data_IF_626931576952
#
_entry.id   IF_626931576952
#
_cell.length_a   1.000
_cell.length_b   1.000
_cell.length_c   1.000
_cell.angle_alpha   90.00
_cell.angle_beta   90.00
_cell.angle_gamma   90.00
#
_symmetry.space_group_name_H-M   'P 1'
#
loop_
_entity.id
_entity.type
_entity.pdbx_description
1 polymer ?
#
# COMPACT_ATOMS: atom_id res chain seq x y z
N UNK A 1 0.41 -38.18 26.95
CA UNK A 1 -0.42 -39.61 27.85
C UNK A 1 -1.54 -39.82 26.96
N UNK A 2 -1.07 -40.78 26.27
CA UNK A 2 -1.85 -41.33 24.98
C UNK A 2 -2.84 -42.41 25.57
N UNK A 3 -4.60 -42.03 26.15
CA UNK A 3 -4.92 -43.14 26.77
C UNK A 3 -5.21 -43.78 25.14
N UNK A 4 -4.83 -45.18 25.24
CA UNK A 4 -5.19 -46.36 24.42
C UNK A 4 -6.63 -45.95 23.89
N UNK A 5 -7.09 -45.67 22.76
CA UNK A 5 -8.15 -45.48 21.74
C UNK A 5 -8.14 -47.49 21.69
N UNK A 6 -8.80 -48.00 22.43
CA UNK A 6 -9.09 -48.94 21.53
C UNK A 6 -10.56 -49.06 20.36
N UNK A 7 -10.13 -49.06 19.53
CA UNK A 7 -10.64 -49.25 18.51
C UNK A 7 -12.39 -49.53 18.31
N UNK A 8 -12.92 -48.09 18.25
CA UNK A 8 -14.53 -48.29 18.60
C UNK A 8 -15.03 -49.57 18.04
N UNK A 9 -14.65 -50.29 17.05
CA UNK A 9 -15.35 -51.31 15.81
C UNK A 9 -14.81 -52.94 17.04
N UNK A 10 -13.80 -52.77 17.93
CA UNK A 10 -13.58 -54.04 18.94
C UNK A 10 -14.90 -53.64 19.90
N UNK A 11 -15.31 -52.72 20.66
CA UNK A 11 -16.32 -52.34 21.89
C UNK A 11 -17.53 -52.17 21.16
N UNK A 12 -17.80 -52.34 19.58
CA UNK A 12 -18.94 -52.95 19.10
C UNK A 12 -18.89 -54.41 18.80
N UNK A 13 -18.41 -54.75 18.48
CA UNK A 13 -17.95 -56.19 18.89
C UNK A 13 -18.19 -56.93 19.78
N UNK A 14 -17.84 -56.73 20.91
CA UNK A 14 -17.81 -57.04 22.67
C UNK A 14 -19.75 -56.96 22.59
N UNK A 15 -19.93 -55.43 22.52
CA UNK A 15 -21.22 -55.53 23.00
C UNK A 15 -21.93 -56.29 21.78
N UNK A 16 -22.17 -56.69 21.02
CA UNK A 16 -23.34 -57.21 19.89
C UNK A 16 -22.87 -59.27 20.64
N UNK A 17 -21.87 -59.52 20.96
CA UNK A 17 -21.42 -61.39 21.47
C UNK A 17 -22.09 -60.95 23.25
N UNK A 18 -22.00 -59.81 23.54
CA UNK A 18 -22.42 -59.65 25.16
C UNK A 18 -24.19 -60.26 25.09
N UNK A 19 -24.54 -59.61 24.13
CA UNK A 19 -26.06 -59.42 23.64
C UNK A 19 -26.79 -60.95 23.76
N UNK A 20 -25.85 -61.74 22.32
CA UNK A 20 -26.00 -62.61 21.93
C UNK A 20 -26.13 -63.92 23.14
N UNK A 21 -24.98 -63.58 23.92
CA UNK A 21 -24.86 -64.95 24.78
C UNK A 21 -25.88 -64.30 26.50
N UNK A 22 -26.54 -63.23 26.61
CA UNK A 22 -27.51 -62.51 27.44
C UNK A 22 -28.69 -63.39 26.94
N UNK A 23 -29.14 -63.51 25.71
CA UNK A 23 -30.67 -63.96 25.06
C UNK A 23 -30.68 -65.46 25.10
N UNK A 24 -29.30 -66.28 25.22
CA UNK A 24 -29.19 -67.47 24.72
C UNK A 24 -29.17 -68.14 26.43
N UNK A 25 -28.46 -67.34 27.65
CA UNK A 25 -29.09 -67.87 28.85
C UNK A 25 -30.56 -67.46 29.37
N UNK A 26 -31.10 -66.30 28.93
CA UNK A 26 -32.32 -65.89 29.10
C UNK A 26 -33.33 -66.89 29.05
N UNK A 27 -32.89 -67.96 27.41
CA UNK A 27 -33.80 -68.81 27.02
C UNK A 27 -33.77 -69.76 27.34
N UNK A 28 -32.47 -70.07 27.88
CA UNK A 28 -32.28 -71.67 28.72
C UNK A 28 -32.81 -71.70 30.46
N UNK A 29 -32.71 -70.09 31.02
CA UNK A 29 -33.25 -70.11 31.87
C UNK A 29 -34.68 -70.11 32.42
N UNK A 30 -35.70 -70.28 30.99
CA UNK A 30 -36.93 -70.04 30.85
C UNK A 30 -37.40 -71.32 30.35
N UNK A 31 -36.42 -72.29 29.67
CA UNK A 31 -36.35 -73.53 29.25
C UNK A 31 -35.92 -74.30 30.12
N UNK A 32 -35.33 -73.86 31.01
CA UNK A 32 -34.70 -74.68 32.57
C UNK A 32 -36.01 -74.35 33.56
N UNK A 33 -36.93 -73.97 33.92
CA UNK A 33 -38.48 -73.61 34.63
C UNK A 33 -39.32 -74.45 34.48
N UNK A 34 -39.39 -74.20 33.12
CA UNK A 34 -40.55 -74.98 32.50
C UNK A 34 -40.41 -76.55 32.37
N UNK A 35 -38.92 -77.03 32.01
CA UNK A 35 -38.66 -78.36 32.60
C UNK A 35 -38.48 -78.94 33.91
N UNK A 36 -38.41 -78.07 34.67
CA UNK A 36 -38.59 -78.15 36.34
C UNK A 36 -39.86 -78.22 36.82
N UNK A 37 -41.01 -77.49 36.60
CA UNK A 37 -42.03 -76.90 36.69
C UNK A 37 -43.12 -78.31 36.50
N UNK A 38 -42.60 -78.93 34.71
CA UNK A 38 -43.77 -80.01 34.22
C UNK A 38 -43.19 -81.16 34.15
N UNK A 39 -41.92 -81.27 34.75
CA UNK A 39 -41.23 -82.43 34.70
C UNK A 39 -41.10 -83.79 33.55
N UNK A 40 -41.81 -83.01 32.40
CA UNK A 40 -41.75 -83.97 30.80
C UNK A 40 -40.87 -83.30 29.84
N UNK A 41 -40.27 -84.68 30.22
CA UNK A 41 -39.01 -84.63 29.28
C UNK A 41 -39.16 -85.26 28.06
N UNK A 42 -40.54 -85.94 27.74
CA UNK A 42 -40.62 -87.07 26.47
C UNK A 42 -41.27 -86.43 25.51
N UNK A 43 -41.12 -85.91 24.18
CA UNK A 43 -41.84 -85.76 22.77
C UNK A 43 -43.45 -86.15 22.97
N UNK A 44 -43.96 -85.16 23.62
CA UNK A 44 -45.70 -85.08 23.20
C UNK A 44 -45.91 -84.94 21.96
N UNK A 45 -46.71 -85.95 21.61
CA UNK A 45 -47.60 -85.73 20.15
C UNK A 45 -48.54 -85.02 19.98
N UNK A 46 -49.04 -84.33 21.03
CA UNK A 46 -50.02 -83.01 20.83
C UNK A 46 -49.76 -82.08 20.58
N UNK A 47 -50.43 -81.77 19.03
CA UNK A 47 -49.88 -79.87 19.06
C UNK A 47 -50.54 -78.94 19.98
N UNK A 48 -51.35 -79.30 20.73
CA UNK A 48 -52.30 -77.99 21.56
C UNK A 48 -51.39 -77.68 23.05
N UNK A 49 -50.58 -78.89 23.32
CA UNK A 49 -49.32 -78.42 24.40
C UNK A 49 -48.06 -77.76 23.75
N UNK A 50 -47.78 -78.08 22.35
CA UNK A 50 -47.03 -77.15 22.04
C UNK A 50 -47.07 -75.45 21.69
N UNK A 51 -48.70 -75.28 21.62
CA UNK A 51 -49.09 -74.32 21.65
C UNK A 51 -49.03 -73.78 23.01
N UNK A 52 -48.99 -74.21 24.03
CA UNK A 52 -49.27 -73.61 25.45
C UNK A 52 -47.96 -73.51 25.57
N UNK A 53 -46.90 -74.43 25.51
CA UNK A 53 -45.69 -73.79 25.84
C UNK A 53 -44.94 -73.24 25.19
N UNK A 54 -45.14 -72.93 23.35
CA UNK A 54 -44.78 -71.49 22.65
C UNK A 54 -45.10 -70.39 23.39
N UNK A 55 -46.48 -70.08 24.24
CA UNK A 55 -47.60 -68.98 24.54
C UNK A 55 -46.43 -68.97 26.20
N UNK A 56 -46.20 -69.61 26.85
CA UNK A 56 -45.72 -69.65 27.76
C UNK A 56 -43.95 -68.95 27.48
N UNK A 57 -43.28 -69.69 26.69
CA UNK A 57 -41.81 -69.29 26.16
C UNK A 57 -41.64 -67.75 25.06
N UNK A 58 -42.67 -67.42 24.31
CA UNK A 58 -42.99 -66.40 24.17
C UNK A 58 -43.41 -65.25 24.71
N UNK A 59 -44.27 -65.32 25.83
CA UNK A 59 -45.34 -64.21 26.54
C UNK A 59 -43.95 -63.79 27.69
N UNK A 60 -42.78 -64.54 28.01
CA UNK A 60 -42.06 -64.74 28.79
C UNK A 60 -40.57 -63.66 28.34
N UNK A 61 -40.42 -64.14 27.50
CA UNK A 61 -38.63 -63.74 26.66
C UNK A 61 -39.45 -62.57 25.37
N UNK A 62 -40.90 -62.47 25.15
CA UNK A 62 -40.77 -61.43 24.29
C UNK A 62 -40.53 -59.84 25.11
N UNK A 63 -41.18 -59.67 26.24
CA UNK A 63 -40.74 -58.64 26.91
C UNK A 63 -39.53 -58.34 27.12
N UNK A 64 -38.53 -59.48 27.87
CA UNK A 64 -37.55 -59.39 28.10
C UNK A 64 -36.89 -58.65 26.91
N UNK A 65 -36.72 -59.57 25.23
CA UNK A 65 -35.83 -58.94 24.62
C UNK A 65 -36.31 -57.94 23.46
N UNK A 66 -37.91 -56.87 24.12
CA UNK A 66 -38.24 -55.89 23.36
C UNK A 66 -37.86 -55.03 24.17
N UNK A 67 -37.35 -54.93 25.25
CA UNK A 67 -36.57 -54.33 26.62
C UNK A 67 -35.22 -54.35 26.60
N UNK A 68 -34.87 -55.23 26.21
CA UNK A 68 -33.13 -54.59 25.54
C UNK A 68 -32.91 -54.52 24.41
N UNK A 69 -33.92 -54.95 23.06
CA UNK A 69 -33.70 -53.98 21.74
C UNK A 69 -33.71 -52.38 22.12
N UNK A 70 -35.04 -52.23 22.91
CA UNK A 70 -35.25 -50.48 23.58
C UNK A 70 -34.00 -49.98 23.99
N UNK A 71 -32.76 -50.87 24.92
CA UNK A 71 -31.70 -50.17 25.38
C UNK A 71 -30.93 -50.04 24.49
N UNK A 72 -31.03 -51.30 23.33
CA UNK A 72 -29.80 -51.02 22.37
C UNK A 72 -30.19 -50.19 21.56
N UNK A 73 -31.32 -49.39 21.08
CA UNK A 73 -31.84 -48.72 20.39
C UNK A 73 -31.07 -46.99 20.63
N UNK A 74 -31.78 -47.17 22.66
CA UNK A 74 -31.06 -46.11 23.06
C UNK A 74 -29.58 -45.80 22.90
N UNK A 75 -29.09 -46.72 23.31
CA UNK A 75 -27.41 -46.88 23.18
C UNK A 75 -27.48 -45.80 21.64
N UNK A 76 -27.84 -46.86 20.85
CA UNK A 76 -26.98 -46.73 19.56
C UNK A 76 -27.65 -45.31 19.05
N UNK A 77 -28.94 -44.83 19.12
CA UNK A 77 -29.23 -42.98 19.39
C UNK A 77 -28.31 -42.22 20.17
N UNK A 78 -28.14 -42.81 21.69
CA UNK A 78 -26.76 -42.21 22.29
C UNK A 78 -25.47 -41.96 21.70
N UNK A 79 -24.87 -42.46 21.07
CA UNK A 79 -23.55 -42.78 20.33
C UNK A 79 -23.77 -41.99 18.83
N UNK A 80 -25.17 -42.14 17.73
CA UNK A 80 -25.35 -41.05 16.97
C UNK A 80 -25.28 -39.92 17.21
N UNK A 81 -25.83 -39.24 18.64
CA UNK A 81 -25.61 -37.63 18.87
C UNK A 81 -24.00 -37.24 19.62
N UNK A 82 -23.34 -38.14 19.74
CA UNK A 82 -22.19 -37.74 20.30
C UNK A 82 -21.33 -37.92 18.90
N UNK A 83 -21.41 -38.74 18.17
CA UNK A 83 -20.58 -38.51 16.63
C UNK A 83 -21.89 -37.22 15.73
N UNK A 84 -22.60 -37.13 15.79
CA UNK A 84 -22.72 -35.57 14.97
C UNK A 84 -22.51 -34.52 15.90
N UNK A 85 -22.39 -34.33 17.58
CA UNK A 85 -21.60 -33.49 17.95
C UNK A 85 -20.23 -33.21 17.53
N UNK A 86 -19.55 -34.64 17.86
CA UNK A 86 -18.04 -34.89 17.22
C UNK A 86 -17.71 -34.12 15.56
N UNK A 87 -19.08 -34.46 14.97
CA UNK A 87 -19.09 -33.94 13.16
C UNK A 87 -18.93 -31.98 13.47
N UNK A 88 -20.09 -32.12 14.25
CA UNK A 88 -20.01 -30.30 14.39
C UNK A 88 -19.02 -29.61 14.57
N UNK A 89 -18.17 -30.01 15.82
CA UNK A 89 -17.43 -29.61 16.31
C UNK A 89 -15.57 -29.54 15.26
N UNK A 90 -15.63 -30.94 14.32
CA UNK A 90 -14.69 -30.56 13.95
C UNK A 90 -14.93 -29.27 12.34
N UNK A 91 -16.23 -29.63 11.85
CA UNK A 91 -16.86 -28.65 11.04
C UNK A 91 -17.10 -27.43 11.12
N UNK A 92 -16.85 -26.76 12.68
CA UNK A 92 -16.70 -25.62 13.25
C UNK A 92 -15.55 -25.50 13.12
N UNK A 93 -14.31 -25.95 13.61
CA UNK A 93 -12.76 -26.06 13.15
C UNK A 93 -12.63 -25.53 11.84
N UNK A 94 -12.61 -26.61 10.84
CA UNK A 94 -12.62 -26.43 9.77
C UNK A 94 -12.66 -25.29 8.69
N UNK A 95 -14.02 -24.87 9.27
CA UNK A 95 -15.01 -23.52 8.86
C UNK A 95 -13.83 -22.25 9.12
N UNK A 96 -13.33 -22.16 10.88
CA UNK A 96 -12.62 -21.38 11.09
C UNK A 96 -11.47 -21.24 10.65
N UNK A 97 -10.38 -22.48 10.32
CA UNK A 97 -9.65 -22.43 9.47
C UNK A 97 -9.35 -22.26 8.23
N UNK A 98 -10.66 -22.12 7.24
CA UNK A 98 -10.62 -21.95 6.08
C UNK A 98 -10.51 -20.29 5.88
N UNK A 99 -11.76 -19.66 7.02
CA UNK A 99 -11.33 -18.56 6.59
C UNK A 99 -10.41 -17.78 6.91
N UNK A 100 -9.56 -18.35 7.82
CA UNK A 100 -8.16 -17.80 8.25
C UNK A 100 -7.40 -18.25 6.91
N UNK A 101 -7.10 -19.32 6.32
CA UNK A 101 -6.66 -19.95 4.91
C UNK A 101 -7.16 -18.72 3.74
N UNK A 102 -8.38 -18.19 3.96
CA UNK A 102 -8.85 -17.43 2.68
C UNK A 102 -8.05 -15.90 3.02
N UNK A 103 -8.26 -15.26 4.25
CA UNK A 103 -7.45 -13.99 5.12
C UNK A 103 -5.90 -14.22 4.26
N UNK A 104 -5.38 -15.28 4.90
CA UNK A 104 -3.65 -15.43 4.49
C UNK A 104 -3.82 -15.41 3.17
N UNK A 105 -4.34 -15.97 1.97
CA UNK A 105 -4.62 -16.01 0.62
C UNK A 105 -4.53 -14.62 -0.10
N UNK A 106 -5.95 -14.12 0.44
CA UNK A 106 -5.79 -12.47 0.36
C UNK A 106 -4.83 -11.61 0.26
N UNK A 107 -4.12 -11.56 1.80
CA UNK A 107 -3.01 -10.82 1.68
C UNK A 107 -1.92 -11.17 0.98
N UNK A 108 -1.65 -12.76 0.71
CA UNK A 108 -0.41 -13.17 -0.71
C UNK A 108 -0.70 -12.66 -2.07
N UNK A 109 -2.08 -12.39 -2.14
CA UNK A 109 -2.24 -12.06 -3.31
C UNK A 109 -2.16 -10.74 -3.47
N UNK A 110 -2.23 -9.59 -2.41
CA UNK A 110 -2.05 -8.62 -2.39
C UNK A 110 -0.66 -7.92 -2.59
N UNK A 111 0.30 -8.72 -1.42
CA UNK A 111 1.92 -8.37 -1.46
C UNK A 111 1.90 -9.13 -3.12
N UNK A 112 1.88 -10.28 -3.75
CA UNK A 112 2.31 -10.54 -4.57
C UNK A 112 2.25 -9.35 -6.08
N UNK A 113 1.14 -8.77 -5.89
CA UNK A 113 0.61 -7.85 -6.33
C UNK A 113 1.32 -6.34 -6.14
N UNK A 114 1.26 -6.13 -4.57
CA UNK A 114 2.67 -4.92 -4.56
C UNK A 114 3.85 -4.94 -5.09
N UNK A 115 4.69 -5.94 -4.57
CA UNK A 115 5.72 -6.35 -5.01
C UNK A 115 6.03 -5.81 -6.47
N UNK A 116 5.23 -7.06 -7.33
CA UNK A 116 5.42 -6.93 -9.01
C UNK A 116 5.08 -5.14 -9.28
N UNK A 117 4.27 -4.54 -9.07
CA UNK A 117 4.07 -2.63 -8.93
C UNK A 117 5.20 -1.77 -8.74
N UNK A 118 5.64 -2.45 -7.53
CA UNK A 118 7.08 -1.74 -6.76
C UNK A 118 8.45 -2.31 -7.33
N UNK A 119 8.33 -3.69 -8.37
CA UNK A 119 9.73 -3.54 -9.34
C UNK A 119 9.56 -2.63 -10.60
N UNK A 120 8.09 -2.66 -11.19
CA UNK A 120 8.15 -1.82 -12.23
C UNK A 120 8.13 -0.14 -11.91
N UNK A 121 7.71 0.27 -10.59
CA UNK A 121 8.34 1.13 -10.13
C UNK A 121 9.84 1.29 -10.52
N UNK A 122 10.34 0.48 -9.56
CA UNK A 122 11.92 0.67 -9.18
C UNK A 122 12.66 0.74 -10.90
N UNK A 123 12.54 -0.14 -11.69
CA UNK A 123 12.63 -0.28 -13.29
C UNK A 123 12.15 0.80 -13.97
N UNK A 124 11.59 2.06 -13.40
CA UNK A 124 11.22 3.12 -14.57
C UNK A 124 12.20 3.90 -13.64
N UNK A 125 12.12 4.01 -12.22
CA UNK A 125 13.27 4.68 -11.72
C UNK A 125 14.51 4.78 -12.11
N UNK A 126 14.65 3.33 -12.32
CA UNK A 126 16.84 3.29 -12.99
C UNK A 126 16.63 3.48 -14.66
N UNK A 127 15.48 3.57 -15.17
CA UNK A 127 15.59 4.00 -16.64
C UNK A 127 15.42 5.53 -16.44
N UNK A 128 15.06 6.22 -15.85
CA UNK A 128 15.42 7.86 -15.66
C UNK A 128 16.40 8.00 -15.32
N UNK A 129 17.44 7.21 -14.55
CA UNK A 129 18.30 7.32 -13.68
C UNK A 129 19.45 7.36 -15.01
N UNK A 130 19.33 5.94 -15.82
CA UNK A 130 20.25 5.66 -16.58
C UNK A 130 20.01 6.33 -18.37
N UNK A 131 18.99 6.75 -18.12
CA UNK A 131 18.66 7.49 -19.91
C UNK A 131 19.53 9.01 -19.45
N UNK A 132 19.61 9.81 -18.32
CA UNK A 132 19.96 10.82 -17.72
C UNK A 132 21.99 10.74 -18.01
N UNK A 133 22.32 9.31 -17.02
CA UNK A 133 23.62 9.20 -17.44
C UNK A 133 24.39 8.98 -18.82
N UNK A 134 23.51 8.75 -19.82
CA UNK A 134 23.40 8.56 -21.01
C UNK A 134 23.70 9.94 -21.66
N UNK A 135 22.90 10.75 -21.37
CA UNK A 135 22.87 12.31 -22.07
C UNK A 135 23.79 13.18 -21.29
N UNK A 136 24.14 12.99 -20.11
CA UNK A 136 25.70 13.05 -19.10
C UNK A 136 27.06 12.73 -20.10
N UNK A 137 26.89 11.37 -20.30
CA UNK A 137 27.73 10.70 -21.36
C UNK A 137 28.37 12.01 -22.38
N UNK A 138 27.10 11.63 -23.03
CA UNK A 138 27.20 12.67 -24.53
C UNK A 138 27.72 14.10 -24.06
N UNK A 139 26.98 14.58 -23.28
CA UNK A 139 27.54 16.08 -22.66
C UNK A 139 29.19 16.01 -22.52
N UNK A 140 29.63 15.54 -21.71
CA UNK A 140 31.04 14.86 -20.80
C UNK A 140 31.58 14.72 -21.83
N UNK A 141 31.58 13.98 -23.01
CA UNK A 141 32.49 13.55 -24.08
C UNK A 141 32.92 15.19 -24.81
N UNK A 142 32.46 15.83 -24.44
CA UNK A 142 32.97 17.43 -25.01
C UNK A 142 33.44 18.34 -23.69
N UNK A 143 33.39 18.05 -22.67
CA UNK A 143 34.18 18.59 -21.43
C UNK A 143 34.57 17.76 -20.29
N UNK A 144 35.80 17.82 -20.35
CA UNK A 144 36.63 16.80 -18.80
C UNK A 144 35.82 15.85 -17.91
N UNK A 145 36.57 14.92 -18.04
CA UNK A 145 36.21 13.74 -17.06
C UNK A 145 36.29 14.36 -15.19
N UNK A 146 35.13 14.43 -14.46
CA UNK A 146 35.75 13.72 -12.84
C UNK A 146 34.48 12.92 -12.73
N UNK A 147 35.09 12.09 -11.64
CA UNK A 147 34.92 11.24 -11.26
C UNK A 147 33.20 10.95 -10.26
N UNK A 148 32.80 9.79 -10.40
CA UNK A 148 30.71 9.75 -10.79
C UNK A 148 30.67 8.82 -9.68
N UNK A 149 30.03 8.81 -8.30
CA UNK A 149 29.28 8.31 -7.90
C UNK A 149 27.83 8.36 -7.07
N UNK A 150 27.99 9.94 -6.66
CA UNK A 150 26.73 10.42 -6.71
C UNK A 150 26.20 11.56 -7.20
N UNK A 151 26.60 11.77 -8.54
CA UNK A 151 26.44 13.35 -9.55
C UNK A 151 25.08 12.84 -10.32
N UNK A 152 24.76 11.59 -10.37
CA UNK A 152 23.87 11.44 -11.52
C UNK A 152 22.45 12.03 -11.32
N UNK A 153 21.97 11.81 -9.80
CA UNK A 153 20.57 12.13 -9.38
C UNK A 153 20.26 13.95 -9.35
N UNK A 154 21.52 14.34 -8.98
CA UNK A 154 21.55 15.90 -8.90
C UNK A 154 21.73 16.84 -10.29
N UNK A 155 22.46 15.52 -11.45
CA UNK A 155 22.01 16.36 -12.59
C UNK A 155 20.84 15.94 -13.75
N UNK A 156 20.26 14.71 -13.06
CA UNK A 156 19.31 14.57 -13.21
C UNK A 156 18.19 15.83 -13.09
N UNK A 157 18.20 16.12 -11.57
CA UNK A 157 17.08 17.67 -11.23
C UNK A 157 17.61 19.02 -12.33
N UNK A 158 19.37 18.78 -12.63
CA UNK A 158 19.74 19.92 -13.15
C UNK A 158 19.36 19.71 -14.67
N UNK A 159 19.13 19.02 -15.73
CA UNK A 159 18.65 18.99 -16.69
C UNK A 159 17.13 19.00 -17.18
N UNK A 160 16.18 18.78 -15.83
CA UNK A 160 14.76 19.12 -15.94
C UNK A 160 14.15 20.54 -16.07
N UNK A 161 15.02 21.03 -15.80
CA UNK A 161 15.04 22.21 -15.18
C UNK A 161 14.97 23.70 -15.86
N UNK A 162 14.96 23.76 -17.05
CA UNK A 162 15.31 25.19 -17.73
C UNK A 162 14.52 26.87 -17.60
N UNK A 163 15.87 27.53 -16.98
CA UNK A 163 15.41 28.15 -16.31
C UNK A 163 15.07 29.67 -16.35
N UNK A 164 14.45 29.48 -18.31
CA UNK A 164 14.78 31.12 -18.69
C UNK A 164 13.00 31.52 -18.25
N UNK A 165 12.15 30.47 -17.82
CA UNK A 165 10.55 30.77 -18.01
C UNK A 165 10.24 31.23 -16.62
N UNK A 166 10.86 31.28 -15.64
CA UNK A 166 10.64 31.72 -14.09
C UNK A 166 10.76 33.13 -14.16
N UNK A 167 11.84 33.63 -14.79
CA UNK A 167 12.42 35.11 -15.05
C UNK A 167 11.98 36.08 -15.65
N UNK A 168 10.68 35.89 -16.42
CA UNK A 168 9.99 36.38 -17.28
C UNK A 168 8.96 37.90 -16.57
N UNK A 169 9.14 38.83 -16.98
CA UNK A 169 8.86 39.92 -16.38
C UNK A 169 7.23 40.48 -16.15
N UNK A 170 6.83 39.67 -17.65
CA UNK A 170 5.48 39.88 -18.15
C UNK A 170 4.20 39.17 -17.72
N UNK A 171 4.45 38.16 -16.85
CA UNK A 171 3.30 37.67 -16.08
C UNK A 171 3.10 37.57 -14.41
N UNK A 172 2.52 37.18 -13.67
CA UNK A 172 2.63 37.19 -12.27
C UNK A 172 3.42 35.74 -11.93
N UNK A 173 4.10 36.30 -10.76
CA UNK A 173 4.88 34.99 -9.93
C UNK A 173 4.06 33.69 -10.32
N UNK A 174 3.28 33.39 -9.77
CA UNK A 174 2.31 32.18 -10.10
C UNK A 174 1.80 31.69 -11.18
N UNK A 175 1.75 32.46 -12.18
CA UNK A 175 1.60 31.84 -13.22
C UNK A 175 2.89 31.18 -14.37
N UNK A 176 4.10 32.21 -14.09
CA UNK A 176 5.78 31.61 -14.05
C UNK A 176 5.51 30.48 -13.92
N UNK A 177 5.23 30.50 -12.41
CA UNK A 177 5.57 28.90 -11.80
C UNK A 177 4.84 28.18 -11.88
N UNK A 178 3.30 28.13 -12.73
CA UNK A 178 2.50 26.82 -13.10
C UNK A 178 3.09 26.53 -14.10
N UNK A 179 3.04 27.42 -15.36
CA UNK A 179 4.00 27.14 -16.77
C UNK A 179 5.06 26.59 -16.26
N UNK A 180 6.23 26.48 -15.91
CA UNK A 180 7.08 25.75 -15.42
C UNK A 180 7.01 24.56 -15.10
N UNK A 181 5.96 23.97 -14.14
CA UNK A 181 5.41 22.64 -13.43
C UNK A 181 5.33 22.06 -14.68
N UNK A 182 4.32 22.81 -15.44
CA UNK A 182 3.69 22.62 -16.59
C UNK A 182 4.31 21.66 -17.66
N UNK A 183 5.59 22.65 -18.08
CA UNK A 183 6.65 22.25 -19.05
C UNK A 183 7.57 21.15 -18.50
N UNK A 184 8.27 21.91 -17.62
CA UNK A 184 9.27 20.92 -17.29
C UNK A 184 9.07 19.57 -16.27
N UNK A 185 8.28 19.44 -15.14
CA UNK A 185 7.44 18.11 -14.88
C UNK A 185 6.50 17.61 -15.23
N UNK A 186 5.24 18.30 -15.41
CA UNK A 186 4.35 17.12 -15.96
C UNK A 186 3.82 16.97 -17.39
N UNK A 187 4.52 17.09 -18.10
CA UNK A 187 4.94 16.75 -19.60
C UNK A 187 5.78 16.57 -20.15
N UNK A 188 6.71 15.83 -19.05
CA UNK A 188 7.68 14.79 -19.34
C UNK A 188 7.10 13.43 -19.33
N UNK A 189 7.63 12.85 -20.15
CA UNK A 189 7.18 11.50 -20.56
C UNK A 189 7.15 10.22 -19.50
N UNK A 190 8.64 10.48 -19.24
CA UNK A 190 9.19 9.66 -17.85
C UNK A 190 8.60 9.85 -16.72
N UNK A 191 9.10 11.04 -16.47
CA UNK A 191 8.28 11.54 -14.49
C UNK A 191 6.82 11.03 -14.73
N UNK A 192 6.11 11.11 -15.81
CA UNK A 192 4.26 10.84 -16.08
C UNK A 192 4.29 9.87 -15.58
N UNK A 193 5.16 8.51 -16.56
CA UNK A 193 4.45 7.62 -16.49
C UNK A 193 5.17 6.83 -14.49
N UNK A 194 6.19 7.48 -14.06
CA UNK A 194 6.65 6.90 -12.89
C UNK A 194 5.64 7.37 -11.76
N UNK A 195 5.44 9.07 -11.53
CA UNK A 195 4.25 9.31 -10.65
C UNK A 195 2.88 8.99 -11.08
N UNK A 196 2.55 8.80 -12.41
CA UNK A 196 1.06 7.78 -12.13
C UNK A 196 1.02 6.20 -11.30
N UNK A 197 2.30 5.35 -11.84
CA UNK A 197 2.72 4.11 -11.18
C UNK A 197 2.76 4.07 -10.13
N UNK A 198 3.22 5.72 -9.53
CA UNK A 198 3.29 5.58 -7.51
C UNK A 198 1.78 5.65 -7.05
N UNK A 199 1.31 6.98 -7.41
CA UNK A 199 -0.53 6.72 -7.28
C UNK A 199 -1.69 5.40 -7.55
N UNK A 200 -1.09 4.51 -8.49
CA UNK A 200 -1.28 3.96 -8.59
C UNK A 200 -1.13 2.81 -7.49
N UNK A 201 0.34 2.38 -6.97
CA UNK A 201 0.48 1.85 -5.65
C UNK A 201 -0.04 2.37 -4.47
N UNK A 202 -0.09 3.60 -4.05
CA UNK A 202 -1.14 4.17 -2.90
C UNK A 202 -2.64 4.16 -3.34
N UNK A 203 -2.68 4.23 -4.13
CA UNK A 203 -4.39 3.21 -4.46
C UNK A 203 -4.14 2.16 -4.37
N UNK A 204 -3.85 1.59 -4.99
CA UNK A 204 -3.56 0.07 -4.65
C UNK A 204 -3.62 -0.45 -2.68
N UNK A 205 -2.73 0.41 -2.55
CA UNK A 205 -2.81 0.14 -0.76
C UNK A 205 -3.47 0.59 -0.19
N UNK A 206 -4.41 1.74 -0.17
CA UNK A 206 -5.57 2.07 0.33
C UNK A 206 -6.74 1.31 -0.26
N UNK A 207 -7.28 0.88 -1.03
CA UNK A 207 -8.24 0.16 -1.54
C UNK A 207 -7.97 -1.06 -0.63
N UNK A 208 -7.37 -1.69 -0.68
CA UNK A 208 -6.84 -3.30 -0.63
C UNK A 208 -6.91 -3.54 0.82
N UNK A 209 -6.01 -2.86 1.72
CA UNK A 209 -5.82 -2.99 3.38
C UNK A 209 -6.58 -2.00 3.96
N UNK A 210 -7.48 -0.95 3.32
CA UNK A 210 -8.52 0.01 4.34
C UNK A 210 -9.40 -0.80 5.58
N UNK A 211 -9.92 -0.69 6.47
CA UNK A 211 -10.65 -1.32 6.92
C UNK A 211 -12.14 -0.84 6.84
N UNK A 212 -12.04 0.32 6.10
CA UNK A 212 -12.87 0.98 5.22
C UNK A 212 -12.97 1.13 3.74
N UNK A 213 -12.62 0.01 3.21
CA UNK A 213 -12.78 -0.52 1.73
C UNK A 213 -13.79 0.32 1.46
N UNK A 214 -14.81 0.83 1.39
CA UNK A 214 -16.22 1.26 0.68
C UNK A 214 -15.98 3.37 0.90
N UNK A 215 -15.94 3.08 1.41
CA UNK A 215 -15.22 5.03 1.38
C UNK A 215 -13.86 5.45 0.82
N UNK A 216 -13.03 4.88 0.57
CA UNK A 216 -11.82 4.77 0.12
C UNK A 216 -12.50 5.04 -1.33
N UNK A 217 -12.81 3.78 -1.74
CA UNK A 217 -13.39 3.06 -3.28
C UNK A 217 -14.19 4.65 -3.75
N UNK A 218 -15.25 4.63 -2.68
CA UNK A 218 -16.13 6.03 -3.62
C UNK A 218 -15.09 7.01 -3.59
N UNK A 219 -14.30 7.67 -2.73
CA UNK A 219 -13.57 8.70 -2.96
C UNK A 219 -12.99 8.89 -4.21
N UNK A 220 -12.49 8.07 -4.95
CA UNK A 220 -11.74 7.80 -6.05
C UNK A 220 -12.48 8.11 -7.41
N UNK A 221 -14.01 8.90 -7.15
CA UNK A 221 -15.02 8.17 -7.87
C UNK A 221 -15.19 9.77 -8.59
N UNK A 222 -14.55 10.77 -7.98
CA UNK A 222 -14.44 12.08 -8.06
C UNK A 222 -12.35 12.58 -8.15
N UNK A 223 -12.68 13.88 -8.55
CA UNK A 223 -11.20 14.04 -8.02
C UNK A 223 -11.08 15.77 -7.73
N UNK A 224 -11.85 15.87 -6.77
CA UNK A 224 -11.82 17.18 -6.31
C UNK A 224 -11.70 17.54 -4.69
N UNK A 225 -11.67 18.93 -4.51
CA UNK A 225 -10.91 18.95 -3.01
C UNK A 225 -11.90 17.99 -1.74
N UNK A 226 -13.06 18.05 -2.56
CA UNK A 226 -13.62 16.53 -0.96
C UNK A 226 -13.16 15.58 -1.03
N UNK A 227 -12.53 14.89 -2.09
CA UNK A 227 -12.16 13.43 -2.40
C UNK A 227 -10.94 13.74 -2.03
N UNK A 228 -9.76 14.41 -2.06
CA UNK A 228 -8.69 14.90 -1.07
C UNK A 228 -9.06 14.76 0.13
N UNK A 229 -9.64 15.33 0.54
CA UNK A 229 -10.16 15.89 2.26
C UNK A 229 -10.32 14.25 3.03
N UNK A 230 -11.50 13.83 2.49
CA UNK A 230 -12.12 12.54 3.26
C UNK A 230 -10.48 11.06 2.86
N UNK A 231 -9.77 11.16 1.52
CA UNK A 231 -9.02 10.14 1.58
C UNK A 231 -7.62 10.44 2.77
N UNK A 232 -7.52 11.79 3.16
CA UNK A 232 -6.35 12.39 4.01
C UNK A 232 -6.96 12.22 5.29
N UNK A 233 -8.55 11.91 5.61
CA UNK A 233 -8.52 12.28 7.14
C UNK A 233 -9.49 10.95 6.97
N UNK A 234 -9.79 9.95 6.66
CA UNK A 234 -10.02 8.27 6.93
C UNK A 234 -9.14 7.61 7.94
N UNK A 235 -9.85 6.69 8.78
CA UNK A 235 -8.86 6.33 9.40
C UNK A 235 -7.97 5.63 8.91
N UNK A 236 -6.64 5.08 9.31
CA UNK A 236 -5.37 4.63 8.52
C UNK A 236 -5.34 3.52 8.86
N UNK A 237 -5.28 2.37 8.25
CA UNK A 237 -5.13 0.74 9.08
C UNK A 237 -3.72 0.54 8.95
N UNK A 238 -3.06 -0.01 10.02
CA UNK A 238 -1.87 -0.07 10.10
C UNK A 238 -1.20 -0.91 9.27
N UNK A 239 -1.88 -1.80 8.77
CA UNK A 239 -0.92 -2.48 7.71
C UNK A 239 -0.52 -1.74 6.39
N UNK A 240 -1.46 -0.34 5.86
CA UNK A 240 -1.54 0.63 4.94
C UNK A 240 0.12 1.81 5.38
N UNK A 241 -0.05 1.45 6.66
CA UNK A 241 1.38 2.74 7.37
C UNK A 241 2.28 1.66 6.31
N UNK A 242 2.44 0.33 6.77
CA UNK A 242 3.85 -0.30 6.57
C UNK A 242 4.05 -0.54 5.52
N UNK A 243 3.26 -0.46 4.16
CA UNK A 243 3.26 -0.70 3.28
C UNK A 243 4.18 0.74 2.12
N UNK A 244 3.09 1.80 2.70
CA UNK A 244 3.30 3.08 2.61
C UNK A 244 4.66 3.54 2.74
N UNK A 245 4.84 3.00 4.21
CA UNK A 245 6.35 3.77 4.61
C UNK A 245 7.34 2.81 3.49
N UNK A 246 7.43 1.28 3.12
CA UNK A 246 8.03 0.25 2.32
C UNK A 246 8.27 0.91 1.24
N UNK A 247 7.49 1.55 0.47
CA UNK A 247 7.10 2.32 -0.51
C UNK A 247 7.92 3.76 -0.72
N UNK A 248 8.03 4.80 0.28
CA UNK A 248 8.33 5.93 0.56
C UNK A 248 9.73 5.71 0.73
N UNK A 249 10.52 4.41 1.32
CA UNK A 249 11.36 4.34 1.62
C UNK A 249 13.01 4.51 0.49
N UNK A 250 12.04 3.78 -0.83
CA UNK A 250 12.78 3.24 -1.51
C UNK A 250 12.82 4.98 -2.40
N UNK A 251 12.35 5.90 -2.56
CA UNK A 251 12.28 7.12 -3.05
C UNK A 251 13.42 8.07 -2.84
N UNK A 252 14.48 8.36 -3.96
CA UNK A 252 15.24 9.48 -3.11
C UNK A 252 15.02 10.89 -3.20
N UNK A 253 15.47 11.36 -2.25
CA UNK A 253 14.90 12.78 -1.84
C UNK A 253 14.75 13.88 -3.40
N UNK A 254 15.43 13.53 -4.00
CA UNK A 254 15.19 14.68 -5.38
C UNK A 254 14.03 14.01 -5.66
N UNK A 255 13.89 12.76 -5.80
CA UNK A 255 12.34 12.56 -6.95
C UNK A 255 11.21 13.10 -5.90
N UNK A 256 11.13 12.74 -4.64
CA UNK A 256 10.05 13.36 -3.58
C UNK A 256 9.92 15.02 -3.40
N UNK A 257 11.15 15.89 -3.82
CA UNK A 257 11.14 17.29 -4.61
C UNK A 257 10.13 17.37 -5.56
N UNK A 258 10.42 16.55 -7.19
CA UNK A 258 9.87 17.15 -8.02
C UNK A 258 8.07 16.12 -7.56
N UNK A 259 7.94 15.44 -6.67
CA UNK A 259 6.74 14.61 -6.34
C UNK A 259 6.07 15.85 -5.81
N UNK A 260 6.45 16.23 -5.22
CA UNK A 260 5.91 17.42 -4.21
C UNK A 260 5.32 18.44 -5.12
N UNK A 261 5.91 19.42 -6.07
CA UNK A 261 5.99 19.93 -7.26
C UNK A 261 4.77 19.35 -8.16
N UNK A 262 4.97 18.16 -8.22
CA UNK A 262 3.86 17.45 -9.17
C UNK A 262 2.64 18.02 -8.99
N UNK A 263 2.58 17.81 -7.51
CA UNK A 263 1.66 17.68 -6.58
C UNK A 263 0.87 18.96 -6.24
N UNK A 264 1.60 19.84 -6.26
CA UNK A 264 0.96 21.15 -6.09
C UNK A 264 -0.21 21.75 -6.98
N UNK A 265 -1.09 22.56 -6.01
CA UNK A 265 -2.41 22.73 -6.81
C UNK A 265 -2.15 24.11 -7.49
N UNK A 266 -2.14 23.60 -8.72
CA UNK A 266 -1.94 24.49 -10.14
C UNK A 266 -3.46 25.84 -10.34
N UNK A 267 -3.59 27.33 -10.32
CA UNK A 267 -4.31 27.79 -10.54
C UNK A 267 -4.93 27.47 -11.80
N UNK A 268 -6.20 27.95 -12.11
CA UNK A 268 -7.00 27.94 -13.35
C UNK A 268 -7.09 28.99 -14.05
N UNK A 269 -5.88 29.82 -14.36
CA UNK A 269 -5.52 31.02 -15.30
C UNK A 269 -6.24 30.43 -16.77
N UNK A 270 -6.77 31.16 -17.52
CA UNK A 270 -7.26 30.48 -18.69
C UNK A 270 -6.27 30.58 -19.85
N UNK A 271 -5.65 31.03 -19.72
CA UNK A 271 -3.65 30.66 -20.55
C UNK A 271 -3.07 28.82 -20.30
N UNK A 272 -3.60 28.72 -19.37
CA UNK A 272 -3.36 27.09 -18.79
C UNK A 272 -4.82 26.22 -19.27
N UNK A 273 -4.97 26.17 -20.28
CA UNK A 273 -5.91 25.12 -20.47
C UNK A 273 -5.62 23.28 -20.59
N UNK A 274 -5.81 22.86 -19.62
CA UNK A 274 -5.73 21.43 -19.40
C UNK A 274 -4.53 20.57 -18.81
N UNK A 275 -4.40 21.54 -17.47
CA UNK A 275 -3.65 21.39 -16.43
C UNK A 275 -4.40 21.28 -14.88
N UNK A 276 -5.37 20.19 -14.80
CA UNK A 276 -6.07 19.77 -13.15
C UNK A 276 -5.24 19.71 -12.32
N UNK A 277 -5.33 19.85 -11.05
CA UNK A 277 -4.90 19.22 -10.05
C UNK A 277 -5.14 18.33 -9.67
N UNK A 278 -4.36 17.13 -9.05
CA UNK A 278 -3.94 15.86 -8.83
C UNK A 278 -5.05 15.43 -7.24
N UNK A 279 -6.02 16.27 -6.62
CA UNK A 279 -6.67 16.15 -5.79
C UNK A 279 -6.72 14.88 -5.19
N UNK A 280 -6.76 13.45 -5.48
CA UNK A 280 -6.92 12.41 -5.26
C UNK A 280 -4.87 11.87 -4.69
N UNK A 281 -4.26 12.46 -5.66
CA UNK A 281 -2.89 11.71 -5.24
C UNK A 281 -2.56 12.46 -4.23
N UNK A 282 -2.53 14.14 -4.14
CA UNK A 282 -2.25 15.24 -2.75
C UNK A 282 -3.29 14.33 -1.36
N UNK A 283 -4.40 13.60 -1.67
CA UNK A 283 -4.95 13.18 -0.27
C UNK A 283 -4.09 11.83 -0.05
N UNK A 284 -4.00 11.06 -1.00
CA UNK A 284 -3.18 9.69 -0.99
C UNK A 284 -1.84 10.21 -0.13
N UNK A 285 -1.23 11.39 -0.60
CA UNK A 285 0.39 12.14 0.04
C UNK A 285 0.25 12.66 1.39
N UNK A 286 -0.41 13.18 1.38
CA UNK A 286 -1.42 13.27 2.66
C UNK A 286 -1.83 12.19 3.73
N UNK A 287 -2.61 11.01 3.50
CA UNK A 287 -2.73 10.27 4.24
C UNK A 287 -1.73 9.22 4.84
N UNK A 288 -0.68 9.09 4.03
CA UNK A 288 0.35 8.45 4.15
C UNK A 288 1.85 9.31 4.60
N UNK A 289 1.55 10.53 5.15
CA UNK A 289 2.73 11.60 5.57
C UNK A 289 3.63 11.25 4.66
N UNK A 290 3.19 11.51 3.21
CA UNK A 290 4.42 10.75 2.09
C UNK A 290 5.81 11.28 1.59
N UNK A 291 5.53 12.60 2.38
CA UNK A 291 7.04 13.88 2.43
C UNK A 291 7.22 13.86 3.45
N UNK A 292 7.55 13.19 4.20
CA UNK A 292 7.79 13.10 5.56
C UNK A 292 9.26 13.09 6.24
N UNK A 293 10.15 11.99 4.74
CA UNK A 293 11.49 12.56 5.28
C UNK A 293 11.95 13.17 3.69
N UNK A 294 11.22 14.63 3.13
CA UNK A 294 11.82 15.26 1.81
C UNK A 294 12.84 16.22 2.99
N UNK A 295 13.93 16.34 2.10
CA UNK A 295 15.00 17.38 2.78
C UNK A 295 15.10 18.38 1.73
N UNK A 296 14.92 19.66 2.29
CA UNK A 296 14.88 20.52 1.45
C UNK A 296 15.98 21.61 1.76
N UNK A 297 17.04 21.14 1.85
CA UNK A 297 18.53 21.45 2.31
C UNK A 297 19.30 22.03 1.33
N UNK A 298 19.58 23.68 1.79
CA UNK A 298 20.42 24.86 1.37
C UNK A 298 21.71 24.82 1.47
N UNK A 299 22.52 24.31 -0.09
CA UNK A 299 23.73 24.09 0.19
C UNK A 299 23.99 25.16 0.28
N UNK A 300 25.02 26.02 0.77
CA UNK A 300 25.41 27.85 1.12
C UNK A 300 26.30 27.82 -0.37
N UNK A 301 26.71 26.90 -1.69
CA UNK A 301 27.26 27.01 -2.62
C UNK A 301 26.26 27.18 -3.57
N UNK A 302 25.52 27.78 -3.20
CA UNK A 302 24.41 27.69 -4.87
C UNK A 302 25.48 28.80 -5.67
N UNK A 303 25.21 28.21 -6.58
CA UNK A 303 25.72 29.68 -7.89
C UNK A 303 24.44 29.88 -8.58
N UNK A 304 24.45 30.85 -8.82
CA UNK A 304 23.02 31.26 -10.07
C UNK A 304 23.43 30.73 -11.36
N UNK A 305 24.79 29.80 -11.89
CA UNK A 305 24.65 29.54 -13.11
C UNK A 305 24.68 27.27 -12.39
N UNK A 306 25.20 27.20 -10.99
CA UNK A 306 25.65 25.81 -11.27
C UNK A 306 24.70 25.55 -9.24
N UNK A 307 23.51 24.67 -9.11
CA UNK A 307 23.14 24.16 -8.29
C UNK A 307 21.03 25.42 -8.45
N UNK A 308 20.98 25.51 -9.18
CA UNK A 308 19.93 26.60 -9.18
C UNK A 308 18.79 25.99 -8.45
N UNK A 309 18.75 24.41 -8.54
CA UNK A 309 17.59 23.77 -8.63
C UNK A 309 16.81 24.16 -6.73
N UNK A 310 17.73 23.68 -6.18
CA UNK A 310 17.15 23.70 -5.23
C UNK A 310 16.35 25.29 -4.59
N UNK A 311 16.94 26.19 -5.15
CA UNK A 311 16.45 27.55 -4.81
C UNK A 311 15.31 27.35 -5.68
N UNK A 312 15.40 26.81 -6.76
CA UNK A 312 13.47 26.77 -7.52
C UNK A 312 12.86 25.75 -7.25
N UNK A 313 13.04 24.86 -6.52
CA UNK A 313 12.24 23.77 -5.67
C UNK A 313 11.76 24.74 -4.27
N UNK A 314 11.99 25.86 -3.74
CA UNK A 314 11.53 26.90 -2.97
C UNK A 314 10.83 27.71 -3.11
N UNK A 315 11.32 28.39 -4.16
CA UNK A 315 10.84 29.32 -5.37
C UNK A 315 8.98 29.13 -5.14
N UNK A 316 9.12 27.47 -6.15
CA UNK A 316 8.15 27.00 -6.17
C UNK A 316 6.94 26.47 -5.55
N UNK A 317 7.59 26.20 -4.50
CA UNK A 317 7.14 25.49 -3.19
C UNK A 317 6.14 26.73 -2.78
N UNK A 318 7.08 27.82 -2.21
CA UNK A 318 6.65 29.40 -1.63
C UNK A 318 5.62 29.97 -2.37
N UNK A 319 5.32 29.99 -3.53
CA UNK A 319 5.37 30.54 -4.47
C UNK A 319 3.26 30.22 -4.66
N UNK A 320 3.73 28.94 -4.80
CA UNK A 320 2.18 27.98 -5.17
C UNK A 320 1.83 27.52 -4.02
N UNK A 321 2.22 27.48 -2.39
CA UNK A 321 1.77 27.36 -1.16
C UNK A 321 1.82 25.60 -1.50
N UNK A 322 1.98 25.06 0.01
CA UNK A 322 1.79 23.55 0.40
C UNK A 322 0.36 23.34 1.27
N UNK A 323 -0.43 24.03 1.48
CA UNK A 323 -1.73 23.77 2.23
C UNK A 323 -2.21 23.05 2.23
N UNK A 324 -2.51 22.68 1.13
CA UNK A 324 -2.89 20.99 0.10
C UNK A 324 -2.30 19.98 0.21
N UNK A 325 -1.17 19.76 0.89
CA UNK A 325 0.12 18.74 0.67
C UNK A 325 0.75 18.97 2.19
N UNK A 326 0.10 19.89 3.18
CA UNK A 326 0.53 19.80 4.80
C UNK A 326 0.78 18.72 5.14
N UNK A 327 -0.26 17.91 5.30
CA UNK A 327 0.00 16.60 5.81
C UNK A 327 0.53 15.53 5.70
N UNK A 328 1.03 15.93 4.08
CA UNK A 328 1.91 14.87 3.57
C UNK A 328 3.56 15.04 4.09
N UNK A 329 3.95 16.62 4.87
CA UNK A 329 4.85 16.79 5.37
C UNK A 329 5.29 16.39 7.01
N UNK A 330 4.11 15.50 7.51
CA UNK A 330 4.30 15.52 8.63
C UNK A 330 4.71 16.21 9.68
N UNK A 331 4.68 17.79 9.61
CA UNK A 331 4.92 18.41 10.35
C UNK A 331 6.36 19.23 10.62
N UNK A 332 7.49 18.40 9.18
CA UNK A 332 8.63 19.21 9.12
C UNK A 332 8.66 20.14 8.28
N UNK A 333 7.51 20.44 7.72
CA UNK A 333 8.02 21.78 6.96
C UNK A 333 6.06 22.39 7.03
N UNK A 334 6.56 23.53 7.44
CA UNK A 334 4.74 24.34 7.09
C UNK A 334 4.83 25.28 6.35
N UNK A 335 3.75 25.83 5.91
CA UNK A 335 3.81 26.85 5.28
C UNK A 335 5.35 28.19 5.42
N UNK A 336 4.71 29.02 6.81
CA UNK A 336 5.58 29.55 7.44
C UNK A 336 6.95 28.93 7.60
N UNK A 337 7.39 27.78 7.72
CA UNK A 337 8.99 27.30 7.41
C UNK A 337 9.20 27.70 6.11
N UNK A 338 8.67 26.79 5.07
CA UNK A 338 9.26 27.12 3.71
C UNK A 338 9.43 28.71 2.84
N UNK A 339 8.25 29.51 3.53
CA UNK A 339 8.63 31.32 3.29
C UNK A 339 9.69 31.01 4.25
N UNK A 340 9.99 30.76 4.96
CA UNK A 340 11.42 31.53 6.12
C UNK A 340 12.36 31.10 5.27
N UNK A 341 12.71 29.71 5.01
CA UNK A 341 13.76 29.36 4.29
C UNK A 341 13.82 29.54 2.95
N UNK A 342 12.43 29.79 2.37
CA UNK A 342 12.97 30.64 0.65
C UNK A 342 13.92 32.05 0.87
N UNK A 343 13.03 33.24 1.89
CA UNK A 343 13.44 34.51 2.38
C UNK A 343 15.15 34.45 2.98
N UNK A 344 15.26 33.53 3.99
CA UNK A 344 17.03 32.89 3.84
C UNK A 344 17.84 32.81 2.48
N UNK A 345 17.24 32.33 1.75
CA UNK A 345 17.77 31.42 0.34
C UNK A 345 17.87 32.76 -0.53
N UNK A 346 16.82 33.49 -0.55
CA UNK A 346 16.81 34.34 -1.32
C UNK A 346 17.89 35.53 -1.29
N UNK A 347 18.08 35.76 0.06
CA UNK A 347 18.65 36.91 0.89
C UNK A 347 20.25 36.77 -0.18
N UNK A 348 20.58 35.35 0.14
CA UNK A 348 21.77 34.65 0.03
C UNK A 348 21.89 34.60 -1.38
N UNK A 349 20.81 34.56 -2.16
CA UNK A 349 20.94 34.63 -3.38
C UNK A 349 21.03 35.97 -4.65
N UNK A 350 20.76 36.83 -3.95
CA UNK A 350 20.17 38.33 -4.39
C UNK A 350 21.84 38.76 -4.28
N UNK A 351 23.20 38.35 -2.77
CA UNK A 351 23.99 38.75 -2.44
C UNK A 351 24.97 38.14 -3.44
N UNK A 352 24.75 37.04 -4.11
CA UNK A 352 25.54 36.19 -4.90
C UNK A 352 25.54 36.65 -6.30
N UNK A 353 24.49 37.36 -6.78
CA UNK A 353 23.49 38.01 -7.75
C UNK A 353 24.69 38.94 -8.36
N UNK A 354 23.92 40.15 -6.95
CA UNK A 354 25.13 41.61 -7.10
C UNK A 354 26.69 41.28 -7.61
N UNK A 355 27.47 40.49 -6.72
CA UNK A 355 28.79 40.25 -6.76
C UNK A 355 29.04 39.77 -8.12
N UNK A 356 28.48 38.86 -8.65
CA UNK A 356 28.44 38.32 -10.38
C UNK A 356 27.81 39.39 -11.32
N UNK A 357 27.11 40.16 -10.90
CA UNK A 357 26.71 41.17 -11.67
C UNK A 357 27.18 42.53 -11.47
N UNK A 358 28.77 42.47 -10.83
CA UNK A 358 29.53 43.78 -10.47
C UNK A 358 30.94 43.45 -11.17
N UNK A 359 30.95 41.79 -11.06
CA UNK A 359 32.31 41.14 -11.74
C UNK A 359 31.96 41.52 -13.51
N UNK A 360 30.95 40.97 -13.65
CA UNK A 360 30.48 40.79 -15.14
C UNK A 360 30.63 42.46 -16.14
N UNK A 361 29.89 43.44 -15.09
CA UNK A 361 30.16 44.74 -15.32
C UNK A 361 31.74 45.54 -15.71
N UNK A 362 32.48 44.85 -14.60
CA UNK A 362 34.05 45.15 -14.79
C UNK A 362 34.50 44.28 -16.05
N UNK A 363 33.84 43.51 -16.24
CA UNK A 363 34.77 42.31 -17.62
C UNK A 363 34.23 43.02 -19.31
N UNK A 364 33.25 42.87 -18.95
CA UNK A 364 32.36 44.02 -19.94
C UNK A 364 33.35 45.34 -20.49
N UNK A 365 33.80 46.19 -19.52
CA UNK A 365 34.58 47.39 -19.34
C UNK A 365 35.82 47.16 -20.36
N UNK A 366 36.68 45.94 -19.75
CA UNK A 366 37.93 45.58 -20.23
C UNK A 366 37.82 45.04 -21.75
N UNK A 367 36.37 43.89 -21.92
CA UNK A 367 36.63 43.26 -23.14
C UNK A 367 36.79 44.81 -24.44
N UNK A 368 35.59 45.68 -23.95
CA UNK A 368 35.63 46.81 -24.81
C UNK A 368 37.07 48.18 -25.18
N UNK A 369 37.80 47.60 -24.28
CA UNK A 369 38.82 48.39 -23.86
C UNK A 369 39.85 47.31 -24.97
N UNK A 370 39.64 46.45 -25.06
CA UNK A 370 40.27 45.36 -25.98
C UNK A 370 39.80 45.07 -27.20
N UNK A 371 38.86 45.73 -27.65
CA UNK A 371 38.03 45.66 -28.80
C UNK A 371 37.84 44.36 -29.31
N UNK A 372 37.86 43.65 -27.74
CA UNK A 372 37.13 42.12 -27.99
C UNK A 372 35.32 42.09 -28.22
N UNK A 373 34.90 42.75 -29.45
CA UNK A 373 33.56 42.83 -29.62
C UNK A 373 32.35 41.89 -29.12
N UNK A 374 32.90 40.40 -29.28
CA UNK A 374 31.75 39.40 -29.79
C UNK A 374 31.95 39.02 -28.47
N UNK A 375 32.99 39.00 -27.53
CA UNK A 375 33.21 37.86 -25.77
C UNK A 375 32.45 39.39 -25.12
N UNK A 376 32.37 40.38 -25.45
CA UNK A 376 31.96 41.41 -24.83
C UNK A 376 29.99 41.65 -25.17
N UNK A 377 29.62 41.28 -25.91
CA UNK A 377 28.39 41.21 -26.48
C UNK A 377 27.55 39.59 -25.48
N UNK A 378 28.75 38.80 -25.72
CA UNK A 378 27.89 37.28 -25.25
C UNK A 378 27.66 37.92 -23.10
N UNK A 379 28.67 38.49 -22.46
CA UNK A 379 28.81 38.73 -21.31
C UNK A 379 27.70 39.84 -21.14
N UNK A 380 27.45 40.83 -21.86
CA UNK A 380 26.25 41.64 -21.91
C UNK A 380 25.20 40.21 -21.72
N UNK A 381 24.87 39.89 -22.47
CA UNK A 381 23.64 39.00 -22.80
C UNK A 381 23.45 38.31 -21.29
N UNK A 382 24.53 37.70 -20.62
CA UNK A 382 24.39 36.95 -19.44
C UNK A 382 24.17 38.47 -18.09
N UNK A 383 24.72 39.27 -18.52
CA UNK A 383 24.88 40.70 -17.65
C UNK A 383 23.02 40.73 -17.61
N UNK A 384 22.55 41.05 -18.52
CA UNK A 384 21.16 41.21 -18.55
C UNK A 384 20.05 39.95 -18.16
N UNK A 385 20.57 38.82 -18.63
CA UNK A 385 19.44 37.60 -17.67
C UNK A 385 19.69 37.88 -15.73
N UNK A 386 20.81 38.40 -15.22
CA UNK A 386 20.92 38.09 -14.24
C UNK A 386 20.26 39.41 -13.63
N UNK A 387 20.67 40.68 -14.55
CA UNK A 387 19.78 41.79 -13.71
C UNK A 387 18.37 41.55 -13.59
N UNK A 388 17.56 40.75 -14.89
CA UNK A 388 16.12 40.56 -14.86
C UNK A 388 15.60 39.57 -13.57
N UNK A 389 16.81 38.58 -13.18
CA UNK A 389 16.33 37.51 -12.34
C UNK A 389 16.85 38.27 -11.06
N UNK A 390 17.64 39.37 -10.90
CA UNK A 390 17.84 39.94 -9.32
C UNK A 390 16.97 41.12 -9.22
N UNK A 391 15.73 41.52 -10.46
CA UNK A 391 14.78 42.68 -10.36
C UNK A 391 13.50 41.93 -10.09
N UNK A 392 13.53 40.31 -10.29
CA UNK A 392 12.54 39.39 -9.93
C UNK A 392 12.46 39.02 -8.70
N UNK A 393 14.00 38.43 -8.24
CA UNK A 393 14.12 38.34 -6.88
C UNK A 393 13.49 39.41 -5.68
N UNK A 394 13.81 40.66 -5.47
CA UNK A 394 13.82 41.95 -5.51
C UNK A 394 12.13 41.84 -5.19
N UNK A 395 11.16 42.13 -6.50
CA UNK A 395 9.85 42.30 -6.57
C UNK A 395 8.99 40.80 -5.39
N UNK A 396 9.71 40.08 -5.33
CA UNK A 396 9.25 39.03 -4.88
C UNK A 396 9.20 39.67 -3.33
N UNK A 397 9.16 40.48 -2.77
CA UNK A 397 9.01 41.08 -1.58
C UNK A 397 7.65 42.12 -1.32
N UNK A 398 6.92 41.19 -0.58
CA UNK A 398 5.78 40.98 0.51
C UNK A 398 4.51 39.48 0.60
#
# INVERSE_FOLDING_TARGET
MDKENIPQENKRNYLLWALAIFALIAFLIVLGFYIFHFKTLFIIKDSATWGTFGDYVGGTLNPIISFLALIGLLYTIHQQAQEMEATRNELKQSAEQQSRQSEIFNLQQFESTFFSLLEQHNNILEKITNNNNKIIKNKKFNNLKLSIEDESIKEIYNNYLEHEELYSLNQSHIENSNRYIRNNIRQNPELRRYFIILFQILKFISISLSTDRQAITTSFSSNNEQSREILSSLYIDPKEKIYSNILRSLIPNEILKILALNCLTLDNSTDIQNLKTFFNFQGLLNRYNFLEHLQLIFSNDVCPIKNHHEFICLFLLKTIGIDDLQGSFSNNYTPEEITDLFMNSQKNFISILNDKISKLTVNIKNYNMLSSNEQARETETILKKFSNMLSILKSIEN
#
